data_IF_358108802162
#
_entry.id   IF_358108802162
#
_cell.length_a   1.000
_cell.length_b   1.000
_cell.length_c   1.000
_cell.angle_alpha   90.00
_cell.angle_beta   90.00
_cell.angle_gamma   90.00
#
_symmetry.space_group_name_H-M   'P 1'
#
loop_
_entity.id
_entity.type
_entity.pdbx_description
1 polymer ?
#
# COMPACT_ATOMS: atom_id res chain seq x y z
N UNK A 1 -3.77 -9.02 -8.91
CA UNK A 1 -2.50 -8.88 -9.31
C UNK A 1 -2.12 -9.75 -10.90
N UNK A 2 -1.73 -9.32 -11.34
CA UNK A 2 -1.18 -9.98 -12.59
C UNK A 2 -0.93 -11.58 -12.18
N UNK A 3 -0.46 -12.30 -11.21
CA UNK A 3 0.00 -13.31 -11.28
C UNK A 3 -1.62 -14.55 -10.82
N UNK A 4 -2.36 -13.76 -10.18
CA UNK A 4 -3.75 -14.22 -9.60
C UNK A 4 -4.35 -14.69 -11.22
N UNK A 5 -4.28 -13.75 -11.91
CA UNK A 5 -5.04 -13.66 -13.96
C UNK A 5 -3.95 -15.15 -14.02
N UNK A 6 -2.66 -15.45 -14.14
CA UNK A 6 -1.64 -15.86 -15.04
C UNK A 6 -1.93 -17.38 -14.19
N UNK A 7 -2.27 -17.61 -12.85
CA UNK A 7 -2.97 -18.74 -12.21
C UNK A 7 -4.15 -18.77 -12.89
N UNK A 8 -5.47 -18.05 -13.00
CA UNK A 8 -6.88 -18.18 -13.72
C UNK A 8 -6.56 -19.17 -15.15
N UNK A 9 -5.98 -18.42 -15.90
CA UNK A 9 -5.43 -18.81 -17.29
C UNK A 9 -5.35 -20.31 -17.21
N UNK A 10 -3.92 -20.64 -16.27
CA UNK A 10 -3.55 -22.21 -16.79
C UNK A 10 -4.29 -22.75 -15.71
N UNK A 11 -5.43 -22.56 -15.12
CA UNK A 11 -6.85 -23.46 -14.39
C UNK A 11 -6.45 -24.17 -13.19
N UNK A 12 -5.89 -23.24 -12.03
CA UNK A 12 -5.45 -23.52 -11.09
C UNK A 12 -6.56 -23.53 -10.13
N UNK A 13 -6.69 -24.66 -10.10
CA UNK A 13 -8.00 -25.22 -8.83
C UNK A 13 -8.12 -25.01 -7.74
N UNK A 14 -9.56 -24.75 -7.20
CA UNK A 14 -9.48 -25.03 -6.07
C UNK A 14 -8.62 -25.70 -4.80
N UNK A 15 -8.30 -25.14 -3.86
CA UNK A 15 -7.49 -25.49 -3.21
C UNK A 15 -5.89 -25.98 -3.57
N UNK A 16 -5.59 -25.63 -4.49
CA UNK A 16 -4.29 -25.89 -5.28
C UNK A 16 -3.58 -24.45 -4.90
N UNK A 17 -2.28 -24.37 -4.86
CA UNK A 17 -1.60 -23.34 -4.61
C UNK A 17 -0.30 -23.91 -5.76
N UNK A 18 0.51 -21.94 -6.26
CA UNK A 18 1.69 -22.30 -6.87
C UNK A 18 2.23 -20.85 -6.81
N UNK A 19 3.63 -20.88 -7.11
CA UNK A 19 4.55 -19.56 -6.83
C UNK A 19 4.38 -19.23 -8.52
N UNK A 20 4.25 -18.03 -8.64
CA UNK A 20 4.39 -17.47 -10.08
C UNK A 20 5.61 -16.71 -10.31
N UNK A 21 6.95 -16.20 -10.70
CA UNK A 21 7.97 -15.44 -10.88
C UNK A 21 7.35 -14.36 -11.84
N UNK A 22 7.12 -13.26 -11.15
CA UNK A 22 7.12 -11.89 -12.47
C UNK A 22 8.10 -11.02 -12.10
N UNK A 23 7.96 -10.48 -13.23
CA UNK A 23 8.90 -9.13 -13.28
C UNK A 23 7.69 -7.62 -12.93
N UNK A 24 8.09 -6.60 -12.08
CA UNK A 24 6.97 -5.83 -12.27
C UNK A 24 7.87 -4.36 -12.23
N UNK A 25 7.23 -3.45 -12.91
CA UNK A 25 7.89 -2.38 -12.41
C UNK A 25 8.03 -1.72 -11.43
N UNK A 26 9.30 -0.74 -11.27
CA UNK A 26 9.24 -0.16 -9.66
C UNK A 26 9.78 -1.06 -8.63
N UNK A 27 10.34 -2.57 -9.31
CA UNK A 27 10.66 -3.55 -8.60
C UNK A 27 12.09 -3.98 -8.98
N UNK A 28 13.15 -4.07 -8.64
CA UNK A 28 14.45 -4.50 -9.09
C UNK A 28 14.21 -6.12 -9.37
N UNK A 29 14.68 -7.29 -10.40
CA UNK A 29 14.57 -8.39 -9.96
C UNK A 29 13.07 -9.44 -10.43
N UNK A 30 13.20 -10.97 -10.33
CA UNK A 30 11.86 -11.64 -10.48
C UNK A 30 11.78 -11.53 -8.39
N UNK A 31 10.13 -11.30 -8.98
CA UNK A 31 9.30 -11.08 -7.54
C UNK A 31 8.29 -12.62 -7.33
N UNK A 32 8.61 -13.26 -6.66
CA UNK A 32 7.66 -14.65 -6.36
C UNK A 32 6.71 -13.79 -5.67
N UNK A 33 5.22 -14.69 -6.24
CA UNK A 33 4.04 -14.38 -5.92
C UNK A 33 3.30 -15.97 -5.45
N UNK A 34 3.21 -16.23 -4.69
CA UNK A 34 2.80 -17.11 -4.11
C UNK A 34 0.92 -17.02 -3.97
N UNK A 35 0.68 -18.08 -4.95
CA UNK A 35 -1.02 -17.70 -5.17
C UNK A 35 -1.41 -19.31 -4.78
N UNK A 36 -2.64 -18.90 -3.78
CA UNK A 36 -3.36 -20.00 -3.82
C UNK A 36 -4.97 -20.21 -3.76
N UNK A 37 -5.62 -20.95 -5.26
CA UNK A 37 -7.09 -20.65 -5.54
C UNK A 37 -8.10 -20.92 -3.96
N UNK A 38 -8.80 -20.09 -4.00
CA UNK A 38 -9.65 -20.37 -3.07
C UNK A 38 -11.41 -20.01 -3.30
N UNK A 39 -12.31 -20.42 -2.63
CA UNK A 39 -14.06 -20.02 -2.97
C UNK A 39 -14.09 -18.50 -3.31
N UNK A 40 -14.41 -18.30 -4.29
CA UNK A 40 -14.71 -16.83 -5.45
C UNK A 40 -13.49 -16.10 -5.22
N UNK A 41 -11.91 -16.88 -5.94
CA UNK A 41 -10.80 -16.10 -6.27
C UNK A 41 -9.35 -16.39 -5.76
N UNK A 42 -8.96 -15.74 -5.45
CA UNK A 42 -7.43 -16.22 -5.33
C UNK A 42 -7.18 -15.91 -3.86
N UNK A 43 -6.33 -16.34 -3.13
CA UNK A 43 -5.29 -15.74 -2.08
C UNK A 43 -4.02 -15.40 -2.60
N UNK A 44 -3.15 -14.53 -2.76
CA UNK A 44 -2.07 -13.77 -3.52
C UNK A 44 -0.82 -13.18 -2.08
N UNK A 45 0.04 -14.05 -2.13
CA UNK A 45 1.46 -13.15 -1.35
C UNK A 45 2.54 -12.58 -1.98
N UNK A 46 2.60 -11.82 -2.09
CA UNK A 46 3.76 -10.96 -2.49
C UNK A 46 4.92 -10.33 -1.50
N UNK A 47 6.32 -10.80 -1.85
CA UNK A 47 7.02 -10.28 -1.24
C UNK A 47 7.86 -8.46 -1.55
N UNK A 48 7.54 -7.74 -1.19
CA UNK A 48 7.30 -6.37 -1.14
C UNK A 48 8.76 -5.31 -0.92
N UNK A 49 9.37 -4.37 -1.78
CA UNK A 49 10.32 -3.72 -1.85
C UNK A 49 10.95 -3.32 -0.35
N UNK A 50 12.09 -3.56 0.06
CA UNK A 50 12.81 -2.32 1.08
C UNK A 50 12.29 -1.25 1.12
N UNK A 51 11.72 -0.19 2.51
CA UNK A 51 12.21 1.15 1.80
C UNK A 51 13.65 1.40 2.32
N UNK A 52 13.71 2.49 1.73
CA UNK A 52 15.13 3.62 1.42
C UNK A 52 15.22 4.10 2.49
N UNK A 53 14.25 4.52 3.37
CA UNK A 53 14.10 5.42 4.74
C UNK A 53 12.53 5.39 5.17
N UNK A 54 12.95 6.04 6.91
CA UNK A 54 11.70 5.87 7.44
C UNK A 54 12.39 7.19 7.75
N UNK A 55 11.18 8.21 7.95
CA UNK A 55 11.88 9.61 8.68
C UNK A 55 10.22 10.03 9.73
N UNK A 56 10.76 10.58 10.50
CA UNK A 56 9.70 11.70 11.23
C UNK A 56 9.72 12.70 10.56
N UNK A 57 8.46 13.73 10.06
CA UNK A 57 8.50 14.84 9.42
C UNK A 57 7.33 15.58 9.64
N UNK A 58 6.49 16.92 9.21
CA UNK A 58 5.84 17.28 9.06
C UNK A 58 5.05 17.83 7.85
N UNK A 59 3.75 17.73 7.91
CA UNK A 59 3.33 17.97 6.79
C UNK A 59 2.21 18.83 6.93
N UNK A 60 2.12 20.55 6.12
CA UNK A 60 1.25 21.49 6.43
C UNK A 60 -0.47 20.96 5.63
N UNK A 61 -1.18 21.14 6.26
CA UNK A 61 -2.71 20.67 5.81
C UNK A 61 -3.68 21.78 5.90
N UNK A 62 -4.28 22.55 5.28
CA UNK A 62 -5.06 23.96 5.73
C UNK A 62 -4.16 24.89 6.80
N UNK A 63 -3.53 25.31 6.53
CA UNK A 63 -2.00 26.15 7.54
C UNK A 63 -2.13 25.12 8.92
N UNK A 64 -2.43 23.99 9.35
CA UNK A 64 -2.10 23.75 10.04
C UNK A 64 -0.81 21.97 10.25
N UNK A 65 0.12 22.39 11.11
CA UNK A 65 1.13 21.05 10.75
C UNK A 65 0.98 19.92 11.53
N UNK A 66 1.00 18.78 10.71
CA UNK A 66 0.63 17.54 11.69
C UNK A 66 1.76 16.45 11.10
N UNK A 67 2.39 15.96 12.59
CA UNK A 67 3.50 15.20 12.59
C UNK A 67 2.98 13.91 11.64
N UNK A 68 3.77 13.30 10.57
CA UNK A 68 3.73 12.17 10.09
C UNK A 68 4.78 11.28 10.14
N UNK A 69 4.55 10.11 9.63
CA UNK A 69 6.01 9.37 9.28
C UNK A 69 5.96 9.06 7.78
N UNK A 70 6.94 9.96 7.27
CA UNK A 70 7.48 8.93 5.67
C UNK A 70 8.18 7.75 5.71
N UNK A 71 7.27 6.71 4.71
CA UNK A 71 8.32 5.79 4.52
C UNK A 71 8.72 6.00 2.42
N UNK A 72 9.75 5.94 2.76
CA UNK A 72 10.22 6.10 1.38
C UNK A 72 10.68 5.13 0.64
N UNK A 73 10.05 4.47 -0.44
CA UNK A 73 10.51 3.69 -1.74
C UNK A 73 11.05 4.34 -2.68
N UNK A 74 11.69 3.20 -3.93
CA UNK A 74 11.71 3.51 -4.91
C UNK A 74 10.37 3.98 -6.01
N UNK A 75 10.42 5.24 -6.06
CA UNK A 75 9.65 5.63 -7.09
C UNK A 75 7.81 5.86 -6.25
N UNK A 76 8.40 5.99 -4.87
CA UNK A 76 6.81 6.24 -4.24
C UNK A 76 7.16 6.66 -2.88
N UNK A 77 6.61 7.67 -2.31
CA UNK A 77 6.88 8.07 -0.79
C UNK A 77 5.43 8.01 -0.24
N UNK A 78 5.18 7.21 1.32
CA UNK A 78 3.58 7.21 1.68
C UNK A 78 3.94 8.02 2.98
N UNK A 79 3.38 9.24 3.63
CA UNK A 79 3.34 9.81 4.38
C UNK A 79 2.25 9.06 5.34
N UNK A 80 2.38 8.48 6.63
CA UNK A 80 1.33 7.55 7.48
C UNK A 80 0.80 8.86 8.52
N UNK A 81 -0.40 9.45 8.26
CA UNK A 81 -0.90 10.03 8.78
C UNK A 81 -1.93 9.53 9.92
N UNK A 82 -1.62 10.00 11.51
CA UNK A 82 -2.77 9.40 12.51
C UNK A 82 -3.85 10.10 12.07
N UNK A 83 -4.88 9.08 12.04
CA UNK A 83 -6.42 9.87 12.11
C UNK A 83 -6.78 10.48 13.36
N UNK A 84 -6.40 9.85 14.67
CA UNK A 84 -6.61 10.96 15.54
C UNK A 84 -6.08 12.06 15.82
N UNK A 85 -5.18 12.73 14.94
CA UNK A 85 -4.71 13.85 14.47
C UNK A 85 -5.13 14.91 13.86
N UNK A 86 -6.16 13.90 12.71
CA UNK A 86 -6.73 15.00 11.92
C UNK A 86 -7.89 15.03 12.04
N UNK A 87 -8.51 14.14 12.51
CA UNK A 87 -9.93 14.23 13.09
C UNK A 87 -10.44 13.96 12.27
N UNK A 88 -11.95 13.87 12.08
CA UNK A 88 -13.17 13.74 11.26
C UNK A 88 -13.05 14.92 10.27
N UNK A 89 -13.68 14.52 8.95
CA UNK A 89 -13.74 14.84 7.95
C UNK A 89 -12.13 14.89 7.15
N UNK A 90 -11.19 14.08 7.34
CA UNK A 90 -10.03 14.33 6.74
C UNK A 90 -9.59 14.44 5.18
N UNK A 91 -10.88 13.60 4.49
CA UNK A 91 -10.80 13.71 3.72
C UNK A 91 -10.98 15.40 2.77
N UNK A 92 -11.85 16.19 2.92
CA UNK A 92 -12.15 17.44 2.57
C UNK A 92 -10.89 17.79 3.02
N UNK A 93 -10.60 17.92 4.22
CA UNK A 93 -8.76 18.78 4.39
C UNK A 93 -7.93 18.17 3.81
N UNK A 94 -7.47 17.16 3.34
CA UNK A 94 -6.64 16.99 2.45
C UNK A 94 -7.14 17.27 1.18
N UNK A 95 -8.22 16.83 0.20
CA UNK A 95 -8.41 17.45 -0.96
C UNK A 95 -8.10 19.01 -1.00
N UNK A 96 -8.61 19.60 0.04
CA UNK A 96 -8.52 21.21 0.15
C UNK A 96 -7.24 21.42 0.21
N UNK A 97 -6.05 20.75 0.21
CA UNK A 97 -5.21 20.89 0.18
C UNK A 97 -3.93 20.50 -0.86
N UNK A 98 -4.49 19.49 -1.06
CA UNK A 98 -4.01 18.82 -2.69
C UNK A 98 -2.62 19.89 -3.48
N UNK A 99 -3.15 21.16 -3.71
CA UNK A 99 -2.13 22.11 -4.39
C UNK A 99 -0.92 22.49 -3.43
N UNK A 100 -1.28 22.86 -2.48
CA UNK A 100 -0.37 23.11 -1.60
C UNK A 100 0.57 21.63 -0.87
N UNK A 101 0.17 20.45 -1.14
CA UNK A 101 0.72 19.15 -1.17
C UNK A 101 1.65 18.77 -1.72
N UNK A 102 1.05 18.80 -2.97
CA UNK A 102 1.78 18.91 -4.24
C UNK A 102 2.83 19.97 -4.63
N UNK A 103 2.42 21.34 -4.21
CA UNK A 103 3.82 22.24 -4.22
C UNK A 103 4.85 21.63 -3.08
N UNK A 104 4.37 21.30 -1.46
CA UNK A 104 5.63 21.18 -0.56
C UNK A 104 6.31 19.52 -0.84
N UNK A 105 5.43 19.01 -1.87
CA UNK A 105 6.15 17.50 -1.87
C UNK A 105 6.85 17.49 -2.81
N UNK A 106 8.59 17.11 -3.22
CA UNK A 106 8.96 17.51 -4.19
C UNK A 106 8.54 16.10 -5.35
N UNK A 107 8.62 15.14 -4.67
CA UNK A 107 8.41 13.50 -5.81
C UNK A 107 7.11 14.04 -6.66
N UNK A 108 7.07 13.18 -7.50
CA UNK A 108 5.64 12.98 -8.77
C UNK A 108 4.74 12.17 -7.76
N UNK A 109 5.00 11.07 -7.37
CA UNK A 109 4.21 9.88 -6.80
C UNK A 109 4.76 9.90 -5.36
N UNK A 110 3.60 10.26 -4.49
CA UNK A 110 3.23 10.51 -3.07
C UNK A 110 2.11 9.63 -2.42
N UNK A 111 2.08 9.51 -1.77
CA UNK A 111 0.45 8.62 -0.82
C UNK A 111 0.39 9.30 0.51
N UNK A 112 -0.47 9.76 0.87
CA UNK A 112 -0.82 10.21 2.59
C UNK A 112 -1.99 9.06 2.86
N UNK A 113 -1.26 8.19 3.91
CA UNK A 113 -2.27 7.31 4.73
C UNK A 113 -2.39 7.64 6.09
N UNK A 114 -3.98 7.98 5.57
CA UNK A 114 -4.51 8.06 6.81
C UNK A 114 -4.79 7.35 7.69
N UNK A 115 -4.11 6.51 8.77
CA UNK A 115 -4.42 5.26 9.67
C UNK A 115 -5.09 5.75 11.07
N UNK A 116 -5.79 5.10 10.91
CA UNK A 116 -6.59 4.41 12.24
C UNK A 116 -6.54 3.72 12.84
N UNK A 117 -5.58 3.54 13.88
CA UNK A 117 -4.84 2.48 14.59
C UNK A 117 -5.26 1.48 15.40
N UNK A 118 -6.49 2.81 16.19
CA UNK A 118 -7.52 1.22 16.84
C UNK A 118 -8.39 0.54 16.18
N UNK A 119 -8.95 0.70 15.05
CA UNK A 119 -9.59 0.09 14.04
C UNK A 119 -8.56 -1.01 12.71
N UNK A 120 -7.50 -0.79 12.65
CA UNK A 120 -6.72 -1.07 11.71
C UNK A 120 -6.87 -0.46 10.56
N UNK A 121 -7.28 0.41 10.12
CA UNK A 121 -7.85 0.64 9.05
C UNK A 121 -6.61 2.30 8.41
N UNK A 122 -6.87 1.56 6.93
CA UNK A 122 -6.33 2.91 6.39
C UNK A 122 -7.05 3.06 5.20
N UNK A 123 -7.01 4.47 5.09
CA UNK A 123 -7.63 5.61 3.98
C UNK A 123 -6.34 6.44 3.11
N UNK A 124 -6.29 5.01 1.87
CA UNK A 124 -4.57 5.93 0.93
C UNK A 124 -5.47 6.83 0.13
N UNK A 125 -4.85 8.23 0.32
CA UNK A 125 -4.82 8.65 -0.86
C UNK A 125 -3.74 9.33 -1.97
N UNK A 126 -3.47 8.57 -3.05
CA UNK A 126 -2.12 8.44 -3.63
C UNK A 126 -1.98 9.77 -5.10
N UNK A 127 -1.36 10.16 -5.03
CA UNK A 127 -1.58 11.05 -6.15
C UNK A 127 0.34 10.88 -7.22
N UNK A 128 -0.55 11.57 -8.26
CA UNK A 128 0.89 11.05 -9.50
C UNK A 128 0.57 12.47 -10.11
N UNK A 129 1.82 13.15 -9.89
CA UNK A 129 1.54 14.84 -10.57
C UNK A 129 1.49 15.08 -11.67
N UNK A 130 2.75 14.11 -12.64
CA UNK A 130 2.61 13.88 -13.67
C UNK A 130 1.49 13.75 -14.91
N UNK A 131 0.59 12.75 -14.41
CA UNK A 131 -0.45 12.02 -14.72
C UNK A 131 -1.52 13.25 -14.21
N UNK A 132 -1.22 13.70 -13.49
CA UNK A 132 -2.52 14.37 -12.92
C UNK A 132 -3.55 14.12 -11.80
N UNK A 133 -3.50 12.42 -11.19
CA UNK A 133 -4.48 11.66 -11.20
C UNK A 133 -3.95 12.11 -9.45
N UNK A 134 -5.41 11.65 -8.46
CA UNK A 134 -5.60 11.68 -7.29
C UNK A 134 -6.49 10.89 -7.00
N UNK A 135 -6.28 9.89 -5.98
CA UNK A 135 -7.32 8.83 -6.04
C UNK A 135 -6.98 8.59 -4.64
N UNK A 136 -8.40 7.89 -3.93
CA UNK A 136 -8.76 7.50 -2.56
C UNK A 136 -8.86 6.51 -2.84
N UNK A 137 -7.76 5.60 -2.87
CA UNK A 137 -7.47 3.60 -3.22
C UNK A 137 -8.67 3.19 -2.52
N UNK A 138 -9.18 2.29 -2.86
CA UNK A 138 -9.89 1.34 -2.13
C UNK A 138 -9.01 0.01 -1.78
N UNK A 139 -8.04 -0.14 -2.19
CA UNK A 139 -6.96 -0.98 -1.78
C UNK A 139 -5.68 -0.81 -2.38
N UNK A 140 -4.93 -0.58 -1.38
CA UNK A 140 -3.31 0.24 -1.28
C UNK A 140 -2.10 -0.86 -1.07
N UNK A 141 -1.43 -1.44 -2.04
CA UNK A 141 -0.47 -2.06 -2.09
C UNK A 141 0.39 -1.91 -0.89
N UNK A 142 1.05 -0.87 -1.67
CA UNK A 142 2.45 0.08 -0.55
C UNK A 142 1.85 0.64 0.07
N UNK A 143 0.65 1.56 0.13
CA UNK A 143 0.31 2.13 1.74
C UNK A 143 -0.26 0.78 2.51
N UNK A 144 -0.33 -0.18 2.74
CA UNK A 144 -0.28 -0.94 3.10
C UNK A 144 1.16 -1.90 3.53
N UNK A 145 2.04 -1.92 2.98
CA UNK A 145 3.10 -2.22 3.48
C UNK A 145 3.84 -1.06 4.32
N UNK A 146 4.02 0.27 3.82
CA UNK A 146 4.18 1.79 4.71
C UNK A 146 3.82 1.83 5.87
N UNK A 147 2.15 1.18 5.92
CA UNK A 147 1.60 1.14 7.66
C UNK A 147 2.50 0.35 7.90
N UNK A 148 2.27 -1.08 7.62
CA UNK A 148 3.28 -2.41 8.34
C UNK A 148 4.83 -1.99 8.51
N UNK A 149 5.27 -1.03 8.22
CA UNK A 149 6.49 -0.75 8.35
C UNK A 149 6.74 0.55 9.13
N UNK A 150 5.71 1.17 9.53
CA UNK A 150 5.21 2.62 10.13
C UNK A 150 5.11 1.64 11.92
N UNK A 151 4.26 0.38 11.80
CA UNK A 151 4.04 0.08 13.02
C UNK A 151 5.17 -0.63 13.33
N UNK A 152 6.23 -2.09 12.91
CA UNK A 152 7.22 -2.32 13.14
C UNK A 152 8.29 -1.22 13.46
N UNK A 153 8.57 -0.12 12.81
CA UNK A 153 9.78 0.76 13.57
C UNK A 153 9.36 1.75 14.34
N UNK A 154 7.78 1.76 14.85
CA UNK A 154 7.21 2.57 16.01
C UNK A 154 7.54 1.63 17.13
N UNK A 155 7.25 0.32 16.76
CA UNK A 155 7.55 -0.68 18.15
C UNK A 155 8.81 -1.55 18.19
N UNK A 156 9.65 -1.28 17.56
CA UNK A 156 10.95 -1.69 17.50
C UNK A 156 10.71 -3.12 17.58
N UNK A 157 9.53 -4.34 16.45
CA UNK A 157 9.26 -5.42 16.72
C UNK A 157 8.73 -5.98 15.11
N UNK A 158 8.98 -7.53 14.86
CA UNK A 158 7.90 -7.81 13.67
C UNK A 158 6.86 -7.78 14.02
N UNK A 159 6.31 -7.59 13.02
CA UNK A 159 4.36 -7.48 13.26
C UNK A 159 3.69 -8.54 11.66
N UNK A 160 2.53 -8.99 12.10
CA UNK A 160 1.51 -9.26 11.17
C UNK A 160 0.10 -9.25 11.53
N UNK A 161 -0.32 -8.01 10.68
CA UNK A 161 -2.02 -7.66 10.86
C UNK A 161 -2.33 -7.73 9.57
N UNK A 162 -3.79 -7.70 9.56
CA UNK A 162 -4.44 -7.21 8.68
C UNK A 162 -5.15 -5.75 8.52
N UNK A 163 -4.94 -4.46 7.89
CA UNK A 163 -5.03 -3.84 7.61
C UNK A 163 -6.70 -3.13 6.47
N UNK A 164 -7.79 -2.80 7.40
CA UNK A 164 -8.96 -2.85 6.80
C UNK A 164 -8.77 -1.63 5.91
N UNK A 165 -9.05 -1.79 4.64
CA UNK A 165 -9.58 -0.33 3.50
C UNK A 165 -11.06 -0.55 3.15
N UNK A 166 -10.89 0.52 2.33
CA UNK A 166 -12.77 -0.01 1.81
C UNK A 166 -13.40 -0.91 0.61
N UNK A 167 -12.22 -1.48 0.16
CA UNK A 167 -11.93 -2.16 -0.77
C UNK A 167 -11.72 -4.09 -0.24
N UNK A 168 -11.44 -4.19 1.09
CA UNK A 168 -11.09 -5.42 1.70
C UNK A 168 -9.83 -5.37 2.55
N UNK A 169 -9.43 -6.52 3.14
CA UNK A 169 -8.32 -6.66 3.95
C UNK A 169 -6.82 -6.81 3.70
N UNK A 170 -5.92 -6.21 3.61
CA UNK A 170 -4.63 -6.27 2.89
C UNK A 170 -3.95 -6.88 4.67
N UNK A 171 -3.43 -8.11 4.71
CA UNK A 171 -2.26 -8.13 5.43
C UNK A 171 -1.38 -8.24 5.21
N UNK A 172 -0.38 -7.57 6.08
CA UNK A 172 1.15 -7.53 6.00
C UNK A 172 1.77 -8.08 6.91
N UNK A 173 2.87 -8.35 6.62
CA UNK A 173 3.93 -9.10 6.96
C UNK A 173 5.29 -8.64 7.41
N UNK A 174 5.66 -7.79 8.41
CA UNK A 174 7.35 -7.11 8.20
C UNK A 174 8.15 -8.03 9.68
N UNK A 175 9.25 -8.51 8.97
CA UNK A 175 10.43 -8.75 9.74
C UNK A 175 11.53 -7.82 10.11
N UNK A 176 11.56 -7.27 11.74
CA UNK A 176 11.83 -6.40 11.98
C UNK A 176 13.40 -6.81 13.28
N UNK A 177 14.48 -6.66 12.48
CA UNK A 177 15.56 -6.83 13.24
C UNK A 177 16.70 -5.61 13.67
N UNK A 178 16.98 -4.91 13.97
CA UNK A 178 16.98 -3.64 14.00
C UNK A 178 17.25 -2.75 12.93
N UNK A 179 16.46 -2.80 12.37
CA UNK A 179 15.69 -2.26 10.95
C UNK A 179 14.31 -3.50 9.76
N UNK A 180 14.36 -2.59 9.20
CA UNK A 180 13.56 -3.52 8.76
C UNK A 180 14.13 -4.64 7.55
N UNK A 181 13.89 -5.99 7.60
CA UNK A 181 14.49 -7.06 7.35
C UNK A 181 13.44 -7.65 6.10
N UNK A 182 12.46 -7.81 6.38
CA UNK A 182 11.50 -8.62 4.76
C UNK A 182 10.31 -8.12 4.90
N UNK A 183 9.74 -7.72 4.19
CA UNK A 183 7.83 -7.27 3.92
C UNK A 183 7.40 -7.65 3.13
N UNK A 184 6.10 -8.23 3.35
CA UNK A 184 5.44 -9.06 2.49
C UNK A 184 3.68 -8.40 2.67
N UNK A 185 3.05 -8.57 1.62
CA UNK A 185 1.50 -8.36 1.46
C UNK A 185 0.93 -9.61 1.95
N UNK A 186 -0.34 -9.88 1.56
CA UNK A 186 -1.50 -11.16 1.07
C UNK A 186 -2.44 -10.17 1.04
N UNK A 187 -3.24 -10.69 0.06
CA UNK A 187 -4.66 -10.17 -0.24
C UNK A 187 -5.77 -11.31 -1.12
N UNK A 188 -6.96 -10.80 -0.61
CA UNK A 188 -7.91 -11.58 -1.84
C UNK A 188 -7.94 -10.62 -2.66
N UNK A 189 -7.83 -11.55 -4.05
CA UNK A 189 -8.62 -10.72 -5.36
C UNK A 189 -8.98 -11.90 -5.95
N UNK A 190 -10.05 -10.81 -7.19
CA UNK A 190 -10.57 -12.00 -8.15
C UNK A 190 -10.72 -11.29 -9.37
N UNK A 191 -11.03 -12.26 -10.33
CA UNK A 191 -11.16 -11.59 -11.32
C UNK A 191 -12.45 -10.81 -11.80
N UNK A 192 -12.51 -9.98 -12.14
CA UNK A 192 -13.55 -9.18 -11.86
C UNK A 192 -13.91 -8.61 -13.33
N UNK A 193 -13.69 -8.86 -14.52
CA UNK A 193 -13.93 -8.25 -15.76
C UNK A 193 -12.41 -9.18 -17.03
N UNK A 194 -12.80 -9.99 -18.01
CA UNK A 194 -11.94 -10.02 -18.96
C UNK A 194 -12.39 -9.49 -20.72
N UNK A 195 -11.40 -8.65 -21.54
CA UNK A 195 -11.80 -7.74 -22.51
C UNK A 195 -10.49 -7.50 -23.18
N UNK A 196 -10.76 -7.38 -24.63
CA UNK A 196 -10.00 -6.80 -25.49
C UNK A 196 -10.29 -5.09 -25.45
N UNK A 197 -9.28 -4.32 -25.29
CA UNK A 197 -9.30 -2.84 -25.98
C UNK A 197 -8.47 -2.36 -26.67
N UNK A 198 -9.14 -1.62 -28.04
CA UNK A 198 -8.54 -1.18 -28.90
C UNK A 198 -8.10 0.37 -28.78
N UNK A 199 -6.55 0.21 -29.08
CA UNK A 199 -5.91 1.30 -28.60
C UNK A 199 -5.42 1.59 -29.96
#
# INVERSE_FOLDING_TARGET
MASDFIAFKNGLEIGNETDIPLEVSGAEGIRNCHIKAVDGGYIGTVSMPLPVSVKECTLNINDKEYYVTEIAFEGIKHYILPKNSIGEGFKAKLEGSLENLKNAIEDDVFGIVVFDEENMRIDPLVVVKSAGSVYWERGCGSGSEATGIYLAYKNKESIKCGLKQPGGIITVDVEYDNGIKKAAITGKVKIAAEGTAYI
#
